data_IF_984822701800
#
_entry.id   IF_984822701800
#
_cell.length_a   1.000
_cell.length_b   1.000
_cell.length_c   1.000
_cell.angle_alpha   90.00
_cell.angle_beta   90.00
_cell.angle_gamma   90.00
#
_symmetry.space_group_name_H-M   'P 1'
#
loop_
_entity.id
_entity.type
_entity.pdbx_description
1 polymer ?
#
# COMPACT_ATOMS: atom_id res chain seq x y z
N UNK A 1 8.22 -1.89 -20.96
CA UNK A 1 8.11 -1.32 -19.70
C UNK A 1 9.60 -2.24 -18.47
N UNK A 2 10.38 -1.33 -17.59
CA UNK A 2 11.44 -2.09 -16.88
C UNK A 2 11.23 -2.29 -15.65
N UNK A 3 10.77 -3.25 -15.51
CA UNK A 3 9.60 -4.08 -14.04
C UNK A 3 11.07 -4.04 -13.09
N UNK A 4 12.58 -4.14 -13.22
CA UNK A 4 13.56 -3.63 -11.98
C UNK A 4 13.58 -2.11 -11.54
N UNK A 5 13.36 -1.43 -12.74
CA UNK A 5 13.40 -0.05 -12.28
C UNK A 5 12.01 0.57 -11.69
N UNK A 6 11.03 0.34 -12.18
CA UNK A 6 9.56 0.43 -11.03
C UNK A 6 9.93 -0.49 -9.99
N UNK A 7 10.43 -1.30 -9.03
CA UNK A 7 11.02 -1.64 -8.63
C UNK A 7 11.96 -0.78 -7.30
N UNK A 8 12.89 -0.36 -7.94
CA UNK A 8 13.75 0.69 -7.67
C UNK A 8 13.38 1.91 -7.07
N UNK A 9 12.34 2.14 -8.13
CA UNK A 9 11.59 3.34 -7.85
C UNK A 9 10.73 3.61 -6.30
N UNK A 10 9.96 2.09 -6.48
CA UNK A 10 9.39 1.45 -4.97
C UNK A 10 10.08 1.76 -3.82
N UNK A 11 11.53 1.37 -3.79
CA UNK A 11 12.27 1.23 -2.69
C UNK A 11 12.91 2.33 -2.26
N UNK A 12 12.75 3.12 -3.48
CA UNK A 12 13.64 4.94 -3.35
C UNK A 12 12.49 5.56 -2.73
N UNK A 13 11.08 5.33 -3.16
CA UNK A 13 9.57 6.43 -2.73
C UNK A 13 9.36 5.72 -1.18
N UNK A 14 9.34 4.73 -0.94
CA UNK A 14 9.39 4.04 0.52
C UNK A 14 10.66 4.12 1.74
N UNK A 15 11.75 4.28 1.15
CA UNK A 15 12.59 5.62 1.43
C UNK A 15 12.41 6.99 2.15
N UNK A 16 12.07 7.69 1.31
CA UNK A 16 11.39 9.09 1.19
C UNK A 16 10.18 9.05 2.11
N UNK A 17 9.04 8.39 1.97
CA UNK A 17 7.84 8.38 2.74
C UNK A 17 8.49 8.06 4.32
N UNK A 18 9.21 7.40 4.79
CA UNK A 18 10.15 7.02 5.57
C UNK A 18 10.32 8.50 6.45
N UNK A 19 11.65 9.49 5.42
CA UNK A 19 12.23 10.46 6.02
C UNK A 19 11.12 11.42 6.14
N UNK A 20 10.20 11.89 5.60
CA UNK A 20 8.93 12.78 5.53
C UNK A 20 7.78 12.95 6.01
N UNK A 21 7.67 11.41 6.79
CA UNK A 21 6.80 11.33 7.46
C UNK A 21 6.60 12.16 8.65
N UNK A 22 5.69 12.58 9.12
CA UNK A 22 4.47 12.87 8.81
C UNK A 22 3.70 13.62 8.00
N UNK A 23 4.30 14.50 7.06
CA UNK A 23 4.76 15.30 6.18
C UNK A 23 3.33 15.30 5.73
N UNK A 24 2.17 15.87 5.61
CA UNK A 24 1.28 15.22 4.92
C UNK A 24 0.91 15.52 3.08
N UNK A 25 2.05 16.79 2.65
CA UNK A 25 2.10 16.77 0.99
C UNK A 25 3.39 15.51 0.69
N UNK A 26 4.15 15.35 1.33
CA UNK A 26 5.24 14.71 0.88
C UNK A 26 4.96 13.74 0.91
N UNK A 27 4.53 12.85 2.26
CA UNK A 27 3.67 11.50 1.95
C UNK A 27 2.99 11.33 0.73
N UNK A 28 2.18 11.92 0.61
CA UNK A 28 0.88 12.00 -0.54
C UNK A 28 1.60 11.71 -1.62
N UNK A 29 2.55 12.95 -1.93
CA UNK A 29 3.34 12.51 -3.41
C UNK A 29 4.09 11.19 -3.46
N UNK A 30 5.04 10.79 -2.87
CA UNK A 30 5.67 9.86 -2.51
C UNK A 30 4.79 8.35 -2.35
N UNK A 31 3.69 8.47 -1.80
CA UNK A 31 2.71 6.96 -1.75
C UNK A 31 1.93 7.24 -3.01
N UNK A 32 1.90 8.04 -3.89
CA UNK A 32 0.85 8.36 -4.94
C UNK A 32 2.20 7.54 -6.32
N UNK A 33 3.31 7.83 -6.00
CA UNK A 33 4.58 7.66 -6.95
C UNK A 33 4.47 6.18 -6.83
N UNK A 34 4.71 6.01 -5.55
CA UNK A 34 5.00 3.99 -5.27
C UNK A 34 3.59 3.21 -5.74
N UNK A 35 2.90 3.87 -5.23
CA UNK A 35 1.21 2.96 -6.28
C UNK A 35 1.40 2.78 -7.44
N UNK A 36 1.31 4.01 -7.96
CA UNK A 36 1.78 4.20 -9.53
C UNK A 36 3.05 2.84 -9.99
N UNK A 37 4.36 2.89 -9.22
CA UNK A 37 5.25 1.97 -9.53
C UNK A 37 4.33 0.24 -9.20
N UNK A 38 3.62 0.39 -8.57
CA UNK A 38 3.09 -0.94 -8.35
C UNK A 38 2.04 -1.38 -9.69
N UNK A 39 1.29 -0.42 -9.81
CA UNK A 39 0.64 -0.88 -11.10
C UNK A 39 1.17 -0.68 -12.41
N UNK A 40 2.51 -0.02 -12.45
CA UNK A 40 3.75 -0.28 -13.52
C UNK A 40 4.54 -1.85 -13.24
N UNK A 41 4.31 -2.55 -12.41
CA UNK A 41 5.29 -3.24 -11.97
C UNK A 41 3.85 -4.79 -13.13
N UNK A 42 2.77 -4.64 -12.24
CA UNK A 42 1.49 -5.44 -12.94
C UNK A 42 1.58 -5.47 -14.66
N UNK A 43 1.02 -4.20 -14.90
CA UNK A 43 1.15 -4.18 -16.29
C UNK A 43 2.34 -4.74 -16.89
N UNK A 44 4.11 -4.41 -16.44
CA UNK A 44 4.74 -5.13 -17.36
C UNK A 44 5.15 -6.31 -16.90
N UNK A 45 4.50 -7.37 -15.99
CA UNK A 45 4.27 -8.63 -15.70
C UNK A 45 3.60 -9.26 -17.00
N UNK A 46 2.11 -8.73 -18.14
CA UNK A 46 1.72 -8.99 -18.22
C UNK A 46 2.10 -8.37 -19.58
N UNK A 47 3.25 -7.51 -19.69
CA UNK A 47 3.65 -7.11 -21.04
C UNK A 47 5.11 -8.24 -21.18
N UNK A 48 5.80 -8.67 -20.03
CA UNK A 48 5.96 -9.94 -20.36
C UNK A 48 5.50 -11.30 -20.88
N UNK A 49 4.62 -11.53 -20.26
CA UNK A 49 3.36 -12.64 -20.44
C UNK A 49 3.02 -12.46 -21.77
N UNK A 50 2.72 -11.34 -22.46
CA UNK A 50 2.58 -10.91 -24.03
C UNK A 50 3.54 -11.15 -24.75
N UNK A 51 5.35 -10.91 -24.91
CA UNK A 51 5.59 -11.77 -25.48
C UNK A 51 5.52 -13.11 -25.31
N UNK A 52 5.82 -14.03 -24.17
CA UNK A 52 5.83 -15.31 -24.13
C UNK A 52 4.78 -15.95 -24.77
N UNK A 53 3.89 -15.47 -24.52
CA UNK A 53 2.39 -16.12 -24.82
C UNK A 53 2.37 -15.79 -26.58
N UNK A 54 3.11 -14.80 -26.88
CA UNK A 54 2.72 -14.42 -28.59
C UNK A 54 1.34 -13.97 -28.75
N UNK A 55 0.55 -13.10 -27.77
CA UNK A 55 -0.26 -12.41 -28.38
C UNK A 55 -0.33 -11.16 -28.99
N UNK A 56 0.51 -10.45 -29.14
CA UNK A 56 1.55 -9.69 -29.85
C UNK A 56 0.34 -8.51 -29.71
N UNK A 57 -0.19 -7.84 -28.48
CA UNK A 57 -0.78 -6.45 -28.44
C UNK A 57 0.41 -5.65 -28.09
N UNK A 58 0.33 -4.67 -29.19
CA UNK A 58 1.17 -3.24 -29.28
C UNK A 58 0.64 -2.30 -28.96
N UNK A 59 -0.32 -2.06 -28.40
CA UNK A 59 -0.34 -1.14 -27.11
C UNK A 59 -0.32 -1.00 -25.83
N UNK A 60 -0.41 -0.52 -24.54
CA UNK A 60 0.01 -0.62 -23.25
C UNK A 60 -0.62 -1.63 -22.73
N UNK A 61 -0.36 -3.04 -22.35
CA UNK A 61 -0.85 -4.07 -22.01
C UNK A 61 -1.41 -3.60 -20.56
N UNK A 62 -2.37 -4.44 -20.29
CA UNK A 62 -3.14 -4.39 -18.92
C UNK A 62 -3.92 -5.89 -19.02
N UNK A 63 -4.11 -5.95 -17.47
CA UNK A 63 -4.28 -7.38 -17.40
C UNK A 63 -5.86 -7.87 -18.26
N UNK A 64 -6.73 -6.45 -18.59
CA UNK A 64 -8.00 -6.85 -19.29
C UNK A 64 -8.03 -7.18 -20.70
N UNK A 65 -6.77 -6.36 -21.23
CA UNK A 65 -6.33 -6.09 -22.58
C UNK A 65 -5.99 -7.50 -23.18
N UNK A 66 -5.06 -7.85 -21.78
CA UNK A 66 -4.10 -9.57 -22.18
C UNK A 66 -5.30 -10.43 -22.14
N UNK A 67 -6.57 -10.52 -21.17
CA UNK A 67 -7.45 -10.97 -21.33
C UNK A 67 -8.29 -11.19 -22.77
N UNK A 68 -8.30 -10.19 -23.34
CA UNK A 68 -9.50 -9.78 -24.21
C UNK A 68 -9.02 -10.42 -25.04
N UNK A 69 -7.62 -10.32 -25.46
CA UNK A 69 -6.62 -10.81 -26.68
C UNK A 69 -6.22 -12.29 -26.29
N UNK A 70 -6.37 -12.76 -25.46
CA UNK A 70 -6.09 -14.06 -24.88
C UNK A 70 -7.49 -14.91 -25.57
N UNK A 71 -8.70 -14.56 -25.26
CA UNK A 71 -9.86 -14.86 -25.82
C UNK A 71 -10.07 -15.04 -26.81
N UNK A 72 -9.69 -13.91 -27.95
CA UNK A 72 -9.90 -13.85 -29.21
C UNK A 72 -8.58 -14.66 -29.55
N UNK A 73 -7.67 -15.22 -29.16
CA UNK A 73 -7.15 -16.25 -29.96
C UNK A 73 -7.25 -17.72 -29.66
N UNK A 74 -7.58 -17.89 -28.60
CA UNK A 74 -8.46 -19.16 -27.87
C UNK A 74 -7.02 -19.62 -27.20
N UNK A 75 -6.51 -19.00 -26.81
CA UNK A 75 -5.06 -19.26 -25.92
C UNK A 75 -5.41 -19.80 -24.55
N UNK A 76 -5.61 -21.13 -24.30
CA UNK A 76 -6.03 -21.62 -22.96
C UNK A 76 -5.20 -21.16 -22.19
N UNK A 77 -3.26 -21.46 -22.44
CA UNK A 77 -2.77 -21.52 -21.36
C UNK A 77 -2.34 -19.46 -21.12
N UNK A 78 -2.57 -18.82 -21.80
CA UNK A 78 -2.42 -17.28 -21.61
C UNK A 78 -3.73 -17.17 -20.56
N UNK A 79 -4.87 -17.87 -20.91
CA UNK A 79 -6.11 -17.42 -20.02
C UNK A 79 -5.97 -18.44 -18.38
N UNK A 80 -4.97 -19.25 -18.37
CA UNK A 80 -4.40 -20.01 -17.76
C UNK A 80 -3.37 -19.33 -16.63
N UNK A 81 -2.48 -18.34 -17.11
CA UNK A 81 -1.73 -17.54 -16.55
C UNK A 81 -2.54 -16.62 -15.46
N UNK A 82 -3.77 -15.65 -16.57
CA UNK A 82 -4.05 -14.35 -15.59
C UNK A 82 -5.18 -15.19 -15.17
N UNK A 83 -5.77 -16.06 -14.58
CA UNK A 83 -6.52 -16.98 -13.79
C UNK A 83 -5.73 -17.59 -12.65
N UNK A 84 -4.87 -17.72 -12.99
CA UNK A 84 -3.65 -18.28 -11.62
C UNK A 84 -2.86 -16.58 -11.03
N UNK A 85 -2.72 -15.54 -12.08
CA UNK A 85 -2.80 -14.40 -11.41
C UNK A 85 -3.42 -13.67 -10.53
N UNK A 86 -4.60 -13.81 -10.87
CA UNK A 86 -5.60 -13.47 -10.00
C UNK A 86 -5.94 -14.22 -8.79
N UNK A 87 -5.87 -15.40 -8.97
CA UNK A 87 -6.01 -15.73 -7.53
C UNK A 87 -4.96 -15.91 -6.67
N UNK A 88 -2.99 -15.62 -7.20
CA UNK A 88 -2.17 -15.47 -6.19
C UNK A 88 -2.60 -14.29 -5.78
N UNK A 89 -3.31 -13.29 -6.33
CA UNK A 89 -3.36 -11.32 -6.07
C UNK A 89 -4.68 -11.72 -5.02
N UNK A 90 -5.35 -13.16 -5.22
CA UNK A 90 -6.88 -12.90 -3.88
C UNK A 90 -6.24 -13.88 -2.97
N UNK A 91 -5.26 -15.03 -3.02
CA UNK A 91 -4.61 -15.93 -1.97
C UNK A 91 -4.09 -15.19 -1.04
N UNK A 92 -3.17 -14.11 -1.39
CA UNK A 92 -2.49 -13.78 -0.88
C UNK A 92 -3.46 -13.01 0.62
N UNK A 93 -4.44 -13.02 0.27
CA UNK A 93 -5.72 -12.39 0.83
C UNK A 93 -5.79 -12.25 2.14
N UNK A 94 -5.34 -13.73 2.37
CA UNK A 94 -5.82 -14.43 3.90
C UNK A 94 -4.93 -13.69 4.68
N UNK A 95 -3.85 -12.41 4.55
CA UNK A 95 -3.44 -12.05 5.67
C UNK A 95 -4.04 -10.28 5.13
N UNK A 96 -4.45 -9.85 6.22
CA UNK A 96 -5.17 -8.65 6.12
C UNK A 96 -4.86 -7.35 5.43
N UNK A 97 -3.19 -7.46 4.97
CA UNK A 97 -2.35 -6.44 4.38
C UNK A 97 -2.82 -6.51 3.04
N UNK A 98 -2.67 -7.55 2.47
CA UNK A 98 -2.54 -7.86 1.19
C UNK A 98 -3.50 -7.58 0.20
N UNK A 99 -4.29 -7.44 0.66
CA UNK A 99 -6.62 -7.15 0.41
C UNK A 99 -5.89 -4.96 0.23
N UNK A 100 -5.05 -4.75 1.19
CA UNK A 100 -5.57 -3.21 1.67
C UNK A 100 -4.44 -2.63 0.02
N UNK A 101 -3.38 -3.41 -0.43
CA UNK A 101 -3.14 -3.12 -1.70
C UNK A 101 -3.89 -3.11 -2.55
N UNK A 102 -4.07 -4.17 -2.96
CA UNK A 102 -5.14 -4.63 -4.23
C UNK A 102 -6.64 -3.75 -4.03
N UNK A 103 -6.83 -3.11 -3.49
CA UNK A 103 -7.83 -2.24 -3.35
C UNK A 103 -7.12 -0.71 -3.70
N UNK A 104 -6.17 -0.62 -3.41
CA UNK A 104 -5.57 0.68 -3.74
C UNK A 104 -5.08 0.97 -5.12
N UNK A 105 -4.89 -0.27 -5.20
CA UNK A 105 -4.20 0.08 -6.69
C UNK A 105 -5.52 -0.25 -8.16
N UNK A 106 -6.56 -1.29 -7.28
CA UNK A 106 -7.59 -1.58 -7.72
C UNK A 106 -8.71 0.20 -7.82
N UNK A 107 -9.04 0.96 -6.94
CA UNK A 107 -9.13 2.32 -6.59
C UNK A 107 -8.79 3.57 -8.14
N UNK A 108 -7.13 3.07 -7.77
CA UNK A 108 -6.72 4.05 -9.26
C UNK A 108 -7.09 3.59 -10.81
N UNK A 109 -7.29 2.22 -10.81
CA UNK A 109 -7.37 1.55 -11.98
C UNK A 109 -8.72 2.10 -12.39
N UNK A 110 -9.90 2.55 -11.60
CA UNK A 110 -11.24 2.69 -12.37
C UNK A 110 -11.66 4.31 -12.11
N UNK A 111 -10.64 5.00 -12.15
CA UNK A 111 -10.33 6.27 -12.40
C UNK A 111 -10.82 6.71 -10.60
N UNK A 112 -10.92 6.36 -9.73
CA UNK A 112 -11.44 6.84 -8.55
C UNK A 112 -9.90 7.23 -7.52
N UNK A 113 -10.12 8.89 -6.49
CA UNK A 113 -9.02 9.23 -6.29
C UNK A 113 -8.66 8.77 -4.82
N UNK A 114 -7.35 8.34 -4.63
CA UNK A 114 -6.16 7.79 -3.60
C UNK A 114 -7.02 7.77 -2.64
N UNK A 115 -7.28 6.47 -1.33
CA UNK A 115 -7.74 7.18 -0.07
C UNK A 115 -7.06 8.36 0.29
N UNK A 116 -7.73 9.28 1.40
CA UNK A 116 -7.07 10.37 1.58
C UNK A 116 -6.18 10.03 3.03
N UNK A 117 -5.18 10.89 2.84
CA UNK A 117 -3.85 10.38 3.72
C UNK A 117 -4.63 11.05 5.31
N UNK A 118 -4.30 10.37 6.29
CA UNK A 118 -4.89 11.24 7.86
C UNK A 118 -3.72 10.67 8.71
N UNK A 119 -3.03 12.01 9.39
CA UNK A 119 -2.36 11.62 10.56
C UNK A 119 -2.74 11.43 11.52
N UNK A 120 -2.46 10.52 12.65
CA UNK A 120 -2.60 10.03 13.24
C UNK A 120 -1.47 9.97 14.52
N UNK A 121 -1.91 10.05 15.73
CA UNK A 121 -0.86 10.37 16.67
C UNK A 121 -0.84 9.14 17.70
N UNK A 122 0.24 8.53 17.86
CA UNK A 122 0.34 7.20 18.71
C UNK A 122 1.35 7.03 19.77
N UNK A 123 1.51 5.72 20.65
CA UNK A 123 2.09 5.67 21.71
C UNK A 123 3.42 4.49 20.82
N UNK A 124 4.48 5.02 21.05
CA UNK A 124 5.73 3.89 20.40
C UNK A 124 6.03 2.39 21.03
N UNK A 125 5.29 2.65 21.85
CA UNK A 125 4.92 1.00 23.12
C UNK A 125 3.71 0.85 23.11
N UNK A 126 3.24 -0.51 22.75
CA UNK A 126 1.88 -1.10 23.09
C UNK A 126 2.21 -2.06 24.10
N UNK A 127 1.30 -2.13 24.91
CA UNK A 127 1.39 -3.03 25.85
C UNK A 127 0.35 -4.51 25.67
N UNK A 128 0.15 -5.82 26.26
CA UNK A 128 -0.91 -6.61 25.37
C UNK A 128 -2.39 -6.06 25.67
N UNK A 129 -2.49 -5.35 26.66
CA UNK A 129 -4.10 -5.19 26.54
C UNK A 129 -3.99 -3.54 26.56
N UNK A 130 -3.43 -2.71 25.59
CA UNK A 130 -3.21 -1.19 24.96
C UNK A 130 -4.16 -1.15 24.12
N UNK A 131 -5.97 -0.75 24.48
CA UNK A 131 -6.96 -0.51 24.37
C UNK A 131 -7.28 0.90 23.79
N UNK A 132 -5.95 1.91 23.45
CA UNK A 132 -6.41 2.58 23.35
C UNK A 132 -6.49 3.33 22.14
N UNK A 133 -7.38 4.29 21.80
CA UNK A 133 -7.92 5.18 20.79
C UNK A 133 -6.67 6.26 20.25
N UNK A 134 -6.22 6.21 18.93
CA UNK A 134 -5.01 6.87 18.41
C UNK A 134 -5.98 8.31 18.37
N UNK A 135 -5.69 9.41 18.50
CA UNK A 135 -6.38 10.61 17.94
C UNK A 135 -5.56 11.03 16.68
N UNK A 136 -6.70 11.11 15.87
CA UNK A 136 -6.82 11.03 14.37
C UNK A 136 -7.00 13.05 14.24
N UNK A 137 -5.86 13.44 13.04
CA UNK A 137 -5.92 14.68 12.88
C UNK A 137 -6.07 14.78 11.55
N UNK A 138 -7.50 15.00 11.23
CA UNK A 138 -8.14 15.69 9.92
C UNK A 138 -7.80 16.90 9.35
N UNK A 139 -6.83 16.73 8.35
CA UNK A 139 -6.34 17.63 7.67
C UNK A 139 -7.12 18.29 7.03
N UNK A 140 -8.22 17.90 6.28
CA UNK A 140 -9.47 18.78 5.50
C UNK A 140 -9.83 19.92 6.62
N UNK A 141 -10.59 19.14 7.87
CA UNK A 141 -11.67 19.67 8.46
C UNK A 141 -10.54 20.64 9.62
N UNK A 142 -9.35 20.40 10.04
CA UNK A 142 -8.55 21.55 10.45
C UNK A 142 -8.17 22.58 9.59
N UNK A 143 -7.97 22.38 8.40
CA UNK A 143 -7.43 23.23 7.62
C UNK A 143 -5.80 23.06 7.23
N UNK A 144 -5.51 21.94 7.84
CA UNK A 144 -3.44 21.70 7.85
C UNK A 144 -3.36 21.78 6.63
N UNK A 145 -2.41 22.66 6.21
CA UNK A 145 -2.16 22.50 4.83
C UNK A 145 -0.05 22.50 4.38
N UNK A 146 0.18 23.12 5.81
CA UNK A 146 1.57 22.91 5.62
C UNK A 146 2.38 22.04 7.14
N UNK A 147 3.14 21.91 7.16
CA UNK A 147 4.07 21.12 7.80
C UNK A 147 4.29 21.78 9.83
N UNK A 148 4.40 23.16 9.74
CA UNK A 148 4.12 23.73 10.88
C UNK A 148 2.67 23.81 11.41
N UNK A 149 2.02 24.03 10.12
CA UNK A 149 0.70 24.42 10.84
C UNK A 149 0.21 22.36 11.59
N UNK A 150 0.44 21.43 10.87
CA UNK A 150 0.76 19.98 11.48
C UNK A 150 1.73 19.63 12.62
N UNK A 151 2.64 20.32 12.51
CA UNK A 151 3.24 20.52 14.17
C UNK A 151 2.93 21.16 15.39
N UNK A 152 1.84 22.72 14.77
CA UNK A 152 1.07 22.83 15.70
C UNK A 152 -0.37 22.05 16.57
N UNK A 153 -0.55 21.77 15.44
CA UNK A 153 -1.78 20.83 16.00
C UNK A 153 -1.32 19.17 16.73
N UNK A 154 -0.01 18.74 16.35
CA UNK A 154 0.23 17.56 17.05
C UNK A 154 0.35 18.49 18.45
N UNK A 155 0.95 19.10 18.90
CA UNK A 155 1.74 19.54 19.79
C UNK A 155 0.26 20.29 20.93
N UNK A 156 -0.67 20.28 20.08
CA UNK A 156 -2.11 20.41 20.93
C UNK A 156 -2.46 19.72 21.17
N UNK A 157 -2.64 18.45 20.60
CA UNK A 157 -3.39 17.45 20.73
C UNK A 157 -2.57 16.17 21.38
N UNK A 158 -1.21 16.34 21.82
CA UNK A 158 -0.26 15.58 22.43
C UNK A 158 -1.05 15.29 23.93
N UNK A 159 -1.03 16.29 24.55
CA UNK A 159 -1.62 16.45 25.96
C UNK A 159 -2.88 15.64 26.62
N UNK A 160 -3.70 15.95 25.55
CA UNK A 160 -5.34 15.21 25.03
C UNK A 160 -4.98 13.94 25.03
N UNK A 161 -4.15 13.61 23.96
CA UNK A 161 -3.85 12.24 23.71
C UNK A 161 -2.99 11.42 25.12
N UNK A 162 -2.64 11.72 25.62
CA UNK A 162 -1.41 11.75 27.26
C UNK A 162 -2.76 11.76 27.89
N UNK A 163 -3.65 12.32 28.14
CA UNK A 163 -4.46 11.84 29.81
C UNK A 163 -5.68 11.03 29.16
N UNK A 164 -5.87 10.88 27.76
CA UNK A 164 -6.91 9.70 27.40
C UNK A 164 -6.27 8.17 28.13
N UNK A 165 -4.91 8.37 26.98
CA UNK A 165 -4.64 6.62 26.93
C UNK A 165 -3.98 6.23 28.61
N UNK A 166 -3.01 7.88 28.98
CA UNK A 166 -2.85 7.34 31.19
C UNK A 166 -4.17 7.27 31.83
N UNK A 167 -5.53 7.18 31.26
CA UNK A 167 -6.45 7.72 32.23
C UNK A 167 -6.47 5.99 31.78
N UNK A 168 -6.63 5.12 30.85
CA UNK A 168 -6.74 3.82 30.44
C UNK A 168 -5.60 2.85 31.46
N UNK A 169 -4.44 3.16 31.11
CA UNK A 169 -3.63 3.00 31.49
C UNK A 169 -3.84 2.48 32.83
N UNK A 170 -3.99 4.01 33.83
CA UNK A 170 -4.23 3.29 35.41
C UNK A 170 -5.25 2.56 35.40
N UNK A 171 -6.65 2.57 34.88
CA UNK A 171 -7.34 1.11 35.41
C UNK A 171 -6.82 -0.09 34.90
N UNK A 172 -5.88 -0.16 34.12
CA UNK A 172 -5.20 -1.45 33.89
C UNK A 172 -4.22 -2.00 34.59
N UNK A 173 -3.52 -1.32 35.49
CA UNK A 173 -1.92 -0.90 36.19
C UNK A 173 -1.12 -1.14 35.65
N UNK A 174 -1.15 -0.55 34.37
CA UNK A 174 0.08 0.02 33.39
C UNK A 174 0.66 1.34 33.42
N UNK A 175 2.03 1.22 32.66
CA UNK A 175 3.04 2.28 33.75
C UNK A 175 2.51 3.06 32.23
N UNK A 176 2.69 4.50 32.49
CA UNK A 176 2.44 5.77 31.96
C UNK A 176 3.32 5.82 31.03
N UNK A 177 2.59 6.61 30.07
CA UNK A 177 3.15 6.87 28.61
C UNK A 177 4.03 8.64 28.80
N UNK A 178 5.26 8.42 28.10
CA UNK A 178 5.66 9.99 28.45
C UNK A 178 5.70 10.42 26.71
N UNK A 179 5.50 11.99 26.74
CA UNK A 179 5.56 12.67 25.05
C UNK A 179 7.02 12.04 24.50
N UNK A 180 7.48 11.31 25.42
CA UNK A 180 9.19 10.86 24.57
C UNK A 180 8.73 9.56 23.90
N UNK A 181 7.16 8.83 24.04
CA UNK A 181 7.08 7.60 23.64
C UNK A 181 5.93 8.13 22.56
N UNK A 182 5.66 9.30 22.04
CA UNK A 182 4.79 9.41 21.18
C UNK A 182 5.33 10.25 19.84
N UNK A 183 4.39 9.63 18.99
CA UNK A 183 5.04 9.51 17.70
C UNK A 183 3.31 10.00 16.64
N UNK A 184 4.12 10.73 15.66
CA UNK A 184 2.84 11.14 14.77
C UNK A 184 3.39 10.45 13.29
N UNK A 185 2.25 9.90 12.60
CA UNK A 185 2.75 9.25 11.40
C UNK A 185 1.48 9.21 10.29
N UNK A 186 1.57 9.17 8.97
CA UNK A 186 0.92 9.33 8.41
C UNK A 186 -0.36 7.52 7.89
N UNK A 187 -1.43 7.92 7.57
CA UNK A 187 -2.32 6.56 7.57
C UNK A 187 -3.08 6.68 6.07
N UNK A 188 -3.62 6.09 5.81
CA UNK A 188 -4.53 5.41 4.88
C UNK A 188 -5.78 4.54 4.97
N UNK A 189 -6.82 5.01 5.12
CA UNK A 189 -8.24 4.55 5.62
C UNK A 189 -8.40 3.23 4.13
N UNK A 190 -8.18 1.81 3.98
CA UNK A 190 -8.41 1.17 2.87
C UNK A 190 -9.99 0.31 2.90
N UNK A 191 -10.50 0.46 4.61
CA UNK A 191 -11.87 -0.07 4.55
C UNK A 191 -12.39 0.62 6.16
N UNK A 192 -13.82 0.77 6.03
CA UNK A 192 -14.64 1.62 6.71
C UNK A 192 -13.81 0.57 8.62
N UNK A 193 -13.07 1.52 9.20
CA UNK A 193 -12.39 1.60 10.27
C UNK A 193 -11.28 1.18 10.32
N UNK A 194 -10.33 1.14 9.07
CA UNK A 194 -9.13 0.27 8.97
C UNK A 194 -8.10 1.06 8.66
N UNK A 195 -7.70 2.00 9.68
CA UNK A 195 -6.26 2.49 8.77
C UNK A 195 -5.33 2.06 8.86
N UNK A 196 -4.56 1.89 7.92
CA UNK A 196 -3.57 1.60 7.77
C UNK A 196 -2.23 2.49 7.73
N UNK A 197 -1.02 2.03 8.88
CA UNK A 197 0.44 2.99 8.34
C UNK A 197 1.08 3.05 7.64
N UNK A 198 1.17 3.90 6.22
CA UNK A 198 1.50 3.84 5.32
C UNK A 198 3.14 3.33 4.97
N UNK A 199 3.82 3.58 5.72
CA UNK A 199 5.20 3.30 5.96
C UNK A 199 5.39 2.14 5.95
N UNK A 200 4.59 1.14 6.67
CA UNK A 200 4.68 -0.08 7.69
C UNK A 200 3.96 -0.47 6.24
N UNK A 201 2.73 -0.04 5.48
CA UNK A 201 2.16 -0.80 4.36
C UNK A 201 3.28 -0.70 2.93
N UNK A 202 4.15 -0.07 2.98
CA UNK A 202 5.24 0.08 1.82
C UNK A 202 6.49 -0.92 2.49
N UNK A 203 6.90 -1.24 3.60
CA UNK A 203 7.94 -2.35 3.66
C UNK A 203 7.14 -3.30 4.03
N UNK A 204 5.96 -3.81 3.54
CA UNK A 204 5.10 -5.40 3.57
C UNK A 204 5.48 -5.70 2.30
N UNK A 205 4.55 -4.78 1.46
CA UNK A 205 4.30 -4.83 0.21
C UNK A 205 5.64 -4.87 -1.17
N UNK A 206 6.39 -4.20 -0.95
CA UNK A 206 8.00 -4.55 -1.77
C UNK A 206 8.58 -5.74 -1.44
N UNK A 207 8.73 -6.58 -0.51
CA UNK A 207 8.76 -8.40 -0.86
C UNK A 207 7.91 -8.93 -1.31
N UNK A 208 6.72 -8.59 -1.30
CA UNK A 208 5.18 -9.45 -1.68
C UNK A 208 5.31 -8.93 -3.67
N UNK A 209 6.19 -7.85 -3.88
CA UNK A 209 5.90 -7.47 -5.25
C UNK A 209 6.68 -8.46 -5.67
N UNK A 210 8.29 -7.95 -5.02
CA UNK A 210 9.30 -9.11 -5.57
C UNK A 210 9.13 -10.47 -5.95
N UNK A 211 8.48 -11.02 -4.87
CA UNK A 211 7.94 -12.52 -5.14
C UNK A 211 7.11 -12.81 -6.17
N UNK A 212 6.13 -11.84 -5.77
CA UNK A 212 4.68 -11.71 -7.28
C UNK A 212 5.73 -11.81 -8.29
N UNK A 213 6.70 -11.34 -9.02
CA UNK A 213 7.55 -11.44 -10.07
C UNK A 213 7.58 -12.11 -10.55
N UNK A 214 8.75 -12.76 -9.34
CA UNK A 214 9.47 -14.00 -9.67
C UNK A 214 8.56 -15.14 -10.02
N UNK A 215 7.14 -15.56 -9.15
CA UNK A 215 6.57 -16.33 -9.45
C UNK A 215 5.37 -16.55 -10.63
N UNK A 216 5.34 -15.22 -10.76
CA UNK A 216 4.42 -14.72 -11.89
C UNK A 216 5.81 -14.85 -13.65
N UNK A 217 7.04 -14.92 -13.33
CA UNK A 217 8.18 -15.56 -14.58
C UNK A 217 7.95 -16.97 -14.48
N UNK A 218 8.44 -17.52 -13.17
CA UNK A 218 8.04 -19.25 -13.62
C UNK A 218 6.96 -19.97 -13.80
N UNK A 219 5.97 -19.07 -13.72
CA UNK A 219 4.49 -19.94 -13.85
C UNK A 219 4.30 -19.60 -15.91
N UNK A 220 4.88 -18.40 -16.27
CA UNK A 220 4.85 -18.34 -17.20
C UNK A 220 5.46 -18.98 -18.38
N UNK A 221 7.00 -19.50 -17.55
CA UNK A 221 8.10 -21.00 -18.08
C UNK A 221 7.23 -21.64 -17.92
N UNK A 222 6.36 -22.26 -17.16
CA UNK A 222 5.65 -23.14 -17.16
C UNK A 222 4.70 -23.98 -18.26
N UNK A 223 4.14 -22.70 -18.80
CA UNK A 223 3.12 -22.43 -19.06
C UNK A 223 3.35 -22.58 -20.77
N UNK A 224 4.84 -22.04 -21.02
CA UNK A 224 5.12 -22.10 -22.73
C UNK A 224 6.14 -22.76 -22.73
N UNK A 225 6.62 -23.83 -21.96
CA UNK A 225 7.74 -24.75 -22.13
C UNK A 225 7.08 -26.01 -22.65
N UNK A 226 5.68 -25.85 -22.92
CA UNK A 226 4.84 -27.36 -23.37
C UNK A 226 4.81 -26.82 -24.85
N UNK A 227 5.22 -26.07 -25.45
CA UNK A 227 4.98 -25.70 -26.91
C UNK A 227 6.38 -25.73 -27.57
#
# INVERSE_FOLDING_TARGET
MNIEEEITRCEIYSKQIKQYDPDPFYVDYFFTKYINSINNIVNGIFEEANIDFGLFITEKVTQRKFNEKANLKKDEDALKFSKWFSKKNKKEHENPYPNSMNKICLFKNENEALPKIKIMIRATERYKNDFYQEIKIDLKNRKIISKEQLDIEIKRQTPIFLEIINAKRNQNDEPKVTNKKIISSAFVNLEKNNDVEIMYLCQIYTPVIRRLIDESREKIKELTNWK
#
